data_IF_150368507613
#
_entry.id   IF_150368507613
#
_cell.length_a   1.000
_cell.length_b   1.000
_cell.length_c   1.000
_cell.angle_alpha   90.00
_cell.angle_beta   90.00
_cell.angle_gamma   90.00
#
_symmetry.space_group_name_H-M   'P 1'
#
loop_
_entity.id
_entity.type
_entity.pdbx_description
1 polymer ?
#
# COMPACT_ATOMS: atom_id res chain seq x y z
N UNK A 1 17.94 -27.28 -9.98
CA UNK A 1 18.50 -26.68 -9.43
C UNK A 1 17.63 -25.86 -8.47
N UNK A 2 16.52 -26.06 -7.42
CA UNK A 2 16.15 -25.33 -6.45
C UNK A 2 16.78 -24.64 -5.44
N UNK A 3 16.67 -23.69 -5.23
CA UNK A 3 17.43 -22.82 -4.85
C UNK A 3 16.52 -21.89 -3.68
N UNK A 4 15.91 -22.64 -2.11
CA UNK A 4 15.40 -22.03 -1.37
C UNK A 4 16.12 -20.57 -0.59
N UNK A 5 15.39 -19.70 -0.95
CA UNK A 5 15.68 -18.65 0.50
C UNK A 5 14.41 -17.89 -0.05
N UNK A 6 13.72 -18.30 1.42
CA UNK A 6 14.26 -17.18 3.01
C UNK A 6 12.99 -16.22 3.56
N UNK A 7 12.57 -16.20 4.40
CA UNK A 7 11.82 -15.29 4.87
C UNK A 7 12.32 -13.96 4.95
N UNK A 8 11.34 -13.31 3.96
CA UNK A 8 11.37 -11.91 3.60
C UNK A 8 10.36 -11.71 2.06
N UNK A 9 9.14 -11.57 2.52
CA UNK A 9 8.63 -11.43 1.06
C UNK A 9 8.90 -9.79 0.41
N UNK A 10 10.04 -9.97 -0.48
CA UNK A 10 10.04 -8.94 -1.01
C UNK A 10 9.20 -9.78 -2.56
N UNK A 11 8.08 -8.27 -2.55
CA UNK A 11 6.90 -8.38 -2.85
C UNK A 11 7.36 -8.54 -4.38
N UNK A 12 6.99 -9.34 -5.17
CA UNK A 12 7.51 -9.61 -6.59
C UNK A 12 6.93 -8.35 -7.76
N UNK A 13 7.34 -8.51 -8.87
CA UNK A 13 7.06 -7.55 -9.85
C UNK A 13 5.19 -6.92 -10.03
N UNK A 14 4.38 -8.43 -9.81
CA UNK A 14 2.89 -8.40 -9.94
C UNK A 14 2.14 -8.22 -8.95
N UNK A 15 2.98 -8.49 -7.84
CA UNK A 15 2.08 -8.04 -6.47
C UNK A 15 2.38 -6.71 -6.41
N UNK A 16 3.79 -5.58 -6.91
CA UNK A 16 4.03 -4.39 -6.38
C UNK A 16 2.83 -3.72 -7.83
N UNK A 17 2.45 -4.02 -8.86
CA UNK A 17 1.90 -3.42 -9.67
C UNK A 17 0.20 -3.91 -9.80
N UNK A 18 0.00 -4.79 -8.85
CA UNK A 18 -1.78 -5.38 -8.19
C UNK A 18 -1.52 -3.98 -7.55
N UNK A 19 -0.85 -3.84 -6.43
CA UNK A 19 -1.05 -2.75 -5.39
C UNK A 19 -0.99 -1.07 -5.78
N UNK A 20 -0.48 -1.48 -7.19
CA UNK A 20 -0.25 0.21 -7.39
C UNK A 20 -1.57 0.22 -8.40
N UNK A 21 -2.19 -0.50 -9.00
CA UNK A 21 -3.90 -0.21 -9.53
C UNK A 21 -4.60 -0.25 -8.05
N UNK A 22 -4.77 -0.93 -7.67
CA UNK A 22 -5.73 -0.71 -6.54
C UNK A 22 -5.68 0.62 -5.71
N UNK A 23 -4.53 0.85 -5.36
CA UNK A 23 -4.47 2.64 -5.22
C UNK A 23 -4.68 3.30 -5.56
N UNK A 24 -4.91 3.22 -7.20
CA UNK A 24 -5.68 4.31 -8.29
C UNK A 24 -7.45 3.96 -8.01
N UNK A 25 -7.78 2.64 -8.02
CA UNK A 25 -9.05 1.79 -8.43
C UNK A 25 -10.07 1.92 -7.09
N UNK A 26 -9.73 1.41 -6.19
CA UNK A 26 -10.54 0.98 -4.87
C UNK A 26 -11.22 2.45 -4.49
N UNK A 27 -12.11 2.02 -4.08
CA UNK A 27 -13.49 2.76 -3.58
C UNK A 27 -13.52 3.07 -1.89
N UNK A 28 -13.47 4.70 -1.21
CA UNK A 28 -12.97 5.98 -1.78
C UNK A 28 -11.17 5.55 -2.46
N UNK A 29 -10.82 5.90 -3.41
CA UNK A 29 -9.39 5.76 -4.24
C UNK A 29 -8.47 6.30 -3.13
N UNK A 30 -7.29 5.37 -2.84
CA UNK A 30 -5.95 5.62 -1.91
C UNK A 30 -5.41 7.26 -2.07
N UNK A 31 -5.62 7.82 -4.07
CA UNK A 31 -5.28 8.67 -4.35
C UNK A 31 -5.76 9.85 -4.27
N UNK A 32 -7.36 9.74 -3.92
CA UNK A 32 -8.06 10.99 -3.73
C UNK A 32 -7.16 11.76 -2.64
N UNK A 33 -6.91 10.65 -1.42
CA UNK A 33 -6.61 11.43 -0.31
C UNK A 33 -5.50 11.36 -0.08
N UNK A 34 -4.24 10.90 -0.48
CA UNK A 34 -3.05 10.63 -0.29
C UNK A 34 -2.29 11.28 -1.37
N UNK A 35 -0.68 12.12 -0.92
CA UNK A 35 0.26 12.23 -2.05
C UNK A 35 1.53 10.90 -1.96
N UNK A 36 1.44 10.47 -3.17
CA UNK A 36 2.15 9.33 -3.43
C UNK A 36 2.99 9.24 -4.95
N UNK A 37 3.88 10.12 -5.06
CA UNK A 37 4.15 10.43 -6.59
C UNK A 37 4.22 9.33 -7.66
N UNK A 38 4.58 8.39 -7.15
CA UNK A 38 4.99 7.04 -7.89
C UNK A 38 3.81 6.12 -8.14
N UNK A 39 2.83 6.56 -7.72
CA UNK A 39 1.13 6.54 -8.55
C UNK A 39 0.51 7.53 -9.10
N UNK A 40 1.21 9.09 -9.06
CA UNK A 40 1.22 9.99 -9.35
C UNK A 40 -0.18 10.61 -8.75
N UNK A 41 -0.40 10.54 -7.63
CA UNK A 41 -1.40 11.14 -6.47
C UNK A 41 -0.97 11.64 -5.69
N UNK A 42 -1.53 12.93 -5.63
CA UNK A 42 -1.52 14.89 -4.88
C UNK A 42 -2.82 15.07 -4.13
N UNK A 43 -3.33 13.89 -3.27
CA UNK A 43 -3.79 14.42 -2.33
C UNK A 43 -3.88 14.89 -1.11
N UNK A 44 -4.42 15.58 -0.53
CA UNK A 44 -4.38 16.35 0.51
C UNK A 44 -4.85 16.39 2.10
N UNK A 45 -6.16 15.13 1.73
CA UNK A 45 -6.47 14.81 3.41
C UNK A 45 -5.98 13.89 3.94
N UNK A 46 -5.03 12.82 3.60
CA UNK A 46 -4.49 12.37 4.25
C UNK A 46 -3.19 13.00 4.45
N UNK A 47 -2.18 12.36 5.18
CA UNK A 47 -0.31 12.68 4.72
C UNK A 47 -0.22 12.02 3.35
N UNK A 48 1.42 13.08 3.51
CA UNK A 48 2.09 12.72 2.41
C UNK A 48 3.10 11.80 2.47
N UNK A 49 2.50 10.37 1.68
CA UNK A 49 3.31 9.25 2.14
C UNK A 49 4.12 9.05 1.69
N UNK A 50 5.31 9.69 0.37
CA UNK A 50 6.49 9.91 0.33
C UNK A 50 7.35 10.14 1.58
N UNK A 51 6.74 11.31 2.16
CA UNK A 51 7.44 11.73 3.84
C UNK A 51 7.12 11.07 4.60
N UNK A 52 5.88 10.59 4.62
CA UNK A 52 5.86 9.88 6.12
C UNK A 52 6.45 8.33 5.65
N UNK A 53 6.85 7.61 4.52
CA UNK A 53 8.09 6.10 4.31
C UNK A 53 6.54 5.10 5.39
N UNK A 54 5.58 4.95 5.65
CA UNK A 54 5.42 3.72 6.30
C UNK A 54 5.85 2.60 5.81
N UNK A 55 5.94 1.59 6.74
CA UNK A 55 6.42 0.42 6.00
C UNK A 55 4.99 -0.86 6.15
N UNK A 56 4.94 -1.96 5.20
CA UNK A 56 4.20 -2.57 5.07
C UNK A 56 2.76 -3.08 6.17
N UNK A 57 3.67 -3.41 7.11
CA UNK A 57 2.98 -4.00 8.14
C UNK A 57 1.92 -2.77 8.61
N UNK A 58 2.37 -1.07 9.08
CA UNK A 58 1.84 0.19 9.25
C UNK A 58 0.59 0.36 8.04
N UNK A 59 1.05 0.20 6.62
CA UNK A 59 -0.11 0.64 5.84
C UNK A 59 -1.18 -0.83 5.70
N UNK A 60 -0.98 -1.98 5.94
CA UNK A 60 -1.79 -3.21 6.20
C UNK A 60 -3.26 -2.99 7.55
N UNK A 61 -2.15 -2.63 8.36
CA UNK A 61 -2.75 -1.98 9.83
C UNK A 61 -4.18 -1.10 9.54
N UNK A 62 -3.64 0.16 9.06
CA UNK A 62 -3.93 1.02 8.64
C UNK A 62 -5.50 0.44 7.56
N UNK A 63 -5.45 -0.06 6.72
CA UNK A 63 -6.45 -0.94 5.71
C UNK A 63 -7.28 -1.69 6.68
N UNK A 64 -6.62 -2.37 7.52
CA UNK A 64 -7.94 -3.34 8.29
C UNK A 64 -8.71 -2.63 9.04
N UNK A 65 -8.17 -2.14 9.92
CA UNK A 65 -8.76 -0.85 11.14
C UNK A 65 -9.24 0.21 10.93
N UNK A 66 -9.02 0.94 9.55
CA UNK A 66 -9.09 2.32 9.19
C UNK A 66 -8.17 3.15 10.51
N UNK A 67 -8.25 4.35 10.57
CA UNK A 67 -7.14 5.76 10.91
C UNK A 67 -8.05 6.79 11.00
N UNK A 68 -9.11 7.51 11.96
CA UNK A 68 -9.10 8.40 12.21
C UNK A 68 -10.64 8.78 11.21
N UNK A 69 -10.57 9.85 9.63
CA UNK A 69 -11.02 9.81 8.55
C UNK A 69 -10.98 8.86 7.71
N UNK A 70 -9.93 7.64 7.80
CA UNK A 70 -9.29 6.84 6.99
C UNK A 70 -10.10 5.35 6.84
N UNK A 71 -11.40 4.97 5.97
CA UNK A 71 -12.03 4.02 6.63
C UNK A 71 -11.18 2.95 6.77
N UNK A 72 -11.77 1.95 6.95
CA UNK A 72 -11.36 0.34 6.64
C UNK A 72 -12.04 -0.11 5.62
N UNK A 73 -10.85 -0.44 4.92
CA UNK A 73 -10.88 -1.64 3.18
C UNK A 73 -10.99 -3.09 3.67
N UNK A 74 -11.24 -3.67 4.78
CA UNK A 74 -11.39 -5.08 5.48
C UNK A 74 -12.68 -5.69 4.59
N UNK A 75 -13.64 -4.55 4.52
CA UNK A 75 -14.97 -5.76 3.94
C UNK A 75 -15.20 -5.29 2.09
N UNK A 76 -13.72 -4.67 1.77
CA UNK A 76 -13.76 -4.31 0.55
C UNK A 76 -12.48 -5.09 -0.70
N UNK A 77 -11.35 -5.46 0.44
CA UNK A 77 -10.01 -5.84 -0.47
C UNK A 77 -10.05 -7.41 -0.14
N UNK A 78 -9.30 -8.29 -0.70
CA UNK A 78 -9.01 -9.40 -0.01
C UNK A 78 -8.01 -9.29 0.75
N UNK A 79 -7.11 -10.01 1.64
CA UNK A 79 -6.60 -9.50 2.59
C UNK A 79 -4.88 -10.24 1.79
N UNK A 80 -4.90 -10.88 0.63
CA UNK A 80 -3.96 -10.36 -0.79
C UNK A 80 -3.78 -8.93 -1.30
N UNK A 81 -4.91 -8.80 -1.22
CA UNK A 81 -5.10 -7.54 -2.24
C UNK A 81 -4.53 -6.36 -1.26
N UNK A 82 -4.98 -6.49 0.03
CA UNK A 82 -4.47 -5.47 0.85
C UNK A 82 -2.77 -5.62 1.06
N UNK A 83 -2.57 -6.57 1.29
CA UNK A 83 -0.98 -6.72 1.37
C UNK A 83 -0.48 -6.20 0.43
N UNK A 84 -0.79 -6.76 -1.49
CA UNK A 84 -0.11 -6.22 -2.52
C UNK A 84 -0.02 -4.40 -2.39
N UNK A 85 -1.28 -3.69 -1.71
CA UNK A 85 -1.51 -2.26 -1.28
C UNK A 85 -0.11 -2.03 -0.62
N UNK A 86 -0.43 -2.68 0.17
CA UNK A 86 0.64 -2.12 1.98
C UNK A 86 2.21 -2.66 1.39
N UNK A 87 2.39 -3.52 0.12
CA UNK A 87 4.17 -3.48 -0.20
C UNK A 87 4.45 -2.51 -1.50
N UNK A 88 3.27 -2.27 -2.40
CA UNK A 88 3.28 -0.95 -2.92
C UNK A 88 3.55 0.23 -2.62
N UNK A 89 2.80 0.59 -1.25
CA UNK A 89 2.93 1.89 -0.64
C UNK A 89 4.27 2.26 0.44
N UNK A 90 4.88 1.18 0.62
CA UNK A 90 6.03 0.99 1.22
C UNK A 90 7.27 1.29 0.30
N UNK A 91 6.96 0.26 -0.55
CA UNK A 91 7.95 0.99 -2.01
C UNK A 91 7.89 1.60 -2.45
N UNK A 92 6.83 2.01 -2.74
CA UNK A 92 6.94 3.38 -3.39
C UNK A 92 7.26 4.91 -2.84
N UNK A 93 7.16 4.81 -1.27
CA UNK A 93 7.63 5.72 -0.55
C UNK A 93 8.93 5.87 -0.51
N UNK A 94 9.01 4.86 -0.44
CA UNK A 94 10.64 4.46 -0.12
C UNK A 94 10.90 4.37 1.22
N UNK A 95 9.97 3.78 1.83
CA UNK A 95 10.57 3.21 3.50
C UNK A 95 11.33 1.79 3.15
N UNK A 96 12.41 2.40 4.02
CA UNK A 96 12.83 0.88 4.49
C UNK A 96 12.33 -0.18 4.47
N UNK A 97 13.41 -1.18 3.93
CA UNK A 97 12.63 -2.72 4.43
C UNK A 97 12.60 -3.68 5.89
#
# INVERSE_FOLDING_TARGET
MALVAGVGWAADATEIARGKELFGKIQPSCAVCHTLQAAGAEGQVGPVLDELKPNADRVLRALKAGIGVMPSYADKLSDKDMRALASFVAKASGAAP
#
